data_IF_135395682376
#
_entry.id   IF_135395682376
#
_cell.length_a   1.000
_cell.length_b   1.000
_cell.length_c   1.000
_cell.angle_alpha   90.00
_cell.angle_beta   90.00
_cell.angle_gamma   90.00
#
_symmetry.space_group_name_H-M   'P 1'
#
loop_
_entity.id
_entity.type
_entity.pdbx_description
1 polymer ?
#
# COMPACT_ATOMS: atom_id res chain seq x y z
N UNK A 1 5.30 1.51 -9.71
CA UNK A 1 4.34 1.40 -8.21
C UNK A 1 5.61 2.80 -8.09
N UNK A 2 4.88 4.17 -7.39
CA UNK A 2 5.56 5.11 -7.09
C UNK A 2 5.47 5.55 -5.05
N UNK A 3 6.22 4.97 -4.60
CA UNK A 3 6.23 4.71 -2.82
C UNK A 3 6.73 6.37 -2.34
N UNK A 4 5.81 6.97 -1.98
CA UNK A 4 5.92 8.58 -0.97
C UNK A 4 5.41 7.60 0.36
N UNK A 5 6.41 8.77 0.90
CA UNK A 5 6.38 8.91 2.61
C UNK A 5 5.70 10.18 3.15
N UNK A 6 5.39 10.05 4.06
CA UNK A 6 4.98 11.21 4.52
C UNK A 6 5.19 11.60 6.12
N UNK A 7 6.74 12.41 6.31
CA UNK A 7 7.09 12.66 7.14
C UNK A 7 6.14 13.31 8.59
N UNK A 8 5.34 13.57 8.11
CA UNK A 8 4.11 13.86 9.56
C UNK A 8 3.38 12.90 9.76
N UNK A 9 3.14 11.90 9.25
CA UNK A 9 1.99 11.01 9.61
C UNK A 9 2.43 9.58 9.97
N UNK A 10 3.72 9.43 8.98
CA UNK A 10 4.38 7.80 9.13
C UNK A 10 3.50 7.29 7.90
N UNK A 11 2.64 7.78 7.40
CA UNK A 11 2.03 6.86 6.03
C UNK A 11 3.43 6.93 4.89
N UNK A 12 2.67 5.57 4.27
CA UNK A 12 3.49 5.10 3.09
C UNK A 12 2.21 5.11 1.88
N UNK A 13 2.18 6.09 1.11
CA UNK A 13 1.14 5.97 0.05
C UNK A 13 1.89 5.38 -1.14
N UNK A 14 0.74 4.60 -2.08
CA UNK A 14 1.45 3.78 -3.32
C UNK A 14 0.73 4.26 -4.62
N UNK A 15 1.37 4.63 -5.55
CA UNK A 15 0.55 4.79 -6.86
C UNK A 15 1.06 4.77 -8.16
N UNK A 16 0.39 4.01 -9.46
CA UNK A 16 0.76 3.98 -10.55
C UNK A 16 0.67 5.59 -11.34
N UNK A 17 0.07 6.91 -10.83
CA UNK A 17 -0.17 8.32 -11.07
C UNK A 17 0.93 9.02 -11.11
N UNK A 18 1.75 9.00 -12.01
CA UNK A 18 2.88 10.18 -11.87
C UNK A 18 2.16 11.93 -11.58
N UNK A 19 1.16 12.09 -11.61
CA UNK A 19 0.33 13.34 -11.04
C UNK A 19 0.07 13.58 -9.80
N UNK A 20 0.10 12.39 -9.09
CA UNK A 20 -0.53 12.11 -7.05
C UNK A 20 0.97 11.95 -7.25
N UNK A 21 2.08 11.28 -7.98
CA UNK A 21 3.35 11.33 -7.52
C UNK A 21 3.50 13.10 -6.62
N UNK A 22 3.59 13.26 -8.05
CA UNK A 22 4.43 14.91 -8.06
C UNK A 22 3.78 16.09 -7.42
N UNK A 23 2.07 15.48 -7.24
CA UNK A 23 1.02 16.35 -6.32
C UNK A 23 1.75 16.37 -4.48
N UNK A 24 1.64 14.89 -4.51
CA UNK A 24 2.49 14.53 -2.87
C UNK A 24 3.67 15.08 -2.91
N UNK A 25 4.42 15.45 -3.33
CA UNK A 25 6.12 15.61 -3.60
C UNK A 25 6.22 17.04 -3.74
N UNK A 26 5.48 17.66 -3.96
CA UNK A 26 5.06 18.92 -3.97
C UNK A 26 4.50 19.43 -2.43
N UNK A 27 3.44 18.96 -1.77
CA UNK A 27 2.74 19.20 -0.39
C UNK A 27 3.93 18.65 0.61
N UNK A 28 5.49 17.97 0.24
CA UNK A 28 6.04 18.32 1.55
C UNK A 28 6.47 16.37 1.68
N UNK A 29 5.60 15.28 0.84
CA UNK A 29 6.24 14.02 1.13
C UNK A 29 7.25 13.79 0.28
N UNK A 30 8.23 12.86 1.03
CA UNK A 30 8.94 12.11 0.43
C UNK A 30 9.22 11.69 -0.53
N UNK A 31 9.08 11.35 -2.22
CA UNK A 31 9.44 10.57 -3.00
C UNK A 31 10.68 9.36 -2.69
N UNK A 32 9.73 8.41 -2.16
CA UNK A 32 10.99 7.08 -2.08
C UNK A 32 11.49 6.13 -3.46
N UNK A 33 10.54 7.05 -4.40
CA UNK A 33 11.37 5.90 -5.81
C UNK A 33 10.23 4.76 -6.24
N UNK A 34 10.25 3.80 -7.13
CA UNK A 34 9.90 3.23 -7.35
C UNK A 34 9.94 1.89 -6.61
N UNK A 35 8.56 1.61 -5.78
CA UNK A 35 8.81 0.24 -5.16
C UNK A 35 8.49 -1.07 -5.39
N UNK A 36 8.35 -1.50 -6.39
CA UNK A 36 7.53 -2.35 -7.51
C UNK A 36 7.05 -1.97 -9.27
N UNK A 37 7.34 -3.14 -9.57
CA UNK A 37 6.58 -2.79 -10.93
C UNK A 37 5.25 -3.57 -10.99
N UNK A 38 3.64 -3.40 -11.16
CA UNK A 38 2.77 -3.81 -11.36
C UNK A 38 2.32 -4.72 -12.52
N UNK A 39 1.65 -5.50 -12.94
CA UNK A 39 1.32 -5.85 -14.40
C UNK A 39 0.66 -4.89 -14.88
N UNK A 40 0.22 -4.37 -16.28
CA UNK A 40 -0.67 -3.78 -16.80
C UNK A 40 -1.70 -4.01 -16.25
N UNK A 41 -2.64 -5.70 -16.28
CA UNK A 41 -3.72 -6.74 -16.04
C UNK A 41 -3.17 -7.70 -15.37
N UNK A 42 -4.10 -8.36 -15.00
CA UNK A 42 -4.32 -9.53 -14.35
C UNK A 42 -6.12 -9.83 -13.76
N UNK A 43 -5.86 -11.08 -13.45
CA UNK A 43 -7.25 -11.71 -12.53
C UNK A 43 -6.95 -10.99 -11.38
N UNK A 44 -6.00 -10.61 -10.93
CA UNK A 44 -5.91 -10.60 -8.97
C UNK A 44 -6.28 -8.81 -9.09
N UNK A 45 -7.11 -8.16 -8.69
CA UNK A 45 -7.15 -6.87 -8.61
C UNK A 45 -6.78 -6.14 -7.52
N UNK A 46 -5.48 -5.19 -7.28
CA UNK A 46 -5.44 -4.70 -5.60
C UNK A 46 -6.42 -3.13 -5.48
N UNK A 47 -7.16 -3.66 -4.78
CA UNK A 47 -8.35 -2.61 -4.10
C UNK A 47 -7.35 -1.43 -3.34
N UNK A 48 -8.12 0.02 -3.91
CA UNK A 48 -7.69 1.10 -3.53
C UNK A 48 -8.52 1.56 -2.14
N UNK A 49 -8.80 1.60 -1.17
CA UNK A 49 -9.76 2.61 -0.34
C UNK A 49 -8.87 3.76 0.58
N UNK A 50 -9.95 4.84 0.64
CA UNK A 50 -9.34 6.17 1.27
C UNK A 50 -10.12 6.06 2.44
N UNK A 51 -10.05 6.64 3.81
CA UNK A 51 -10.39 6.77 4.97
C UNK A 51 -10.62 8.10 5.01
N UNK A 52 -11.48 8.48 4.67
CA UNK A 52 -12.04 10.25 4.47
C UNK A 52 -12.23 10.99 6.08
N UNK A 53 -11.76 10.27 7.30
CA UNK A 53 -11.51 10.71 9.03
C UNK A 53 -10.27 10.82 8.68
N UNK A 54 -9.32 10.08 8.52
CA UNK A 54 -8.01 9.65 8.82
C UNK A 54 -6.93 10.22 8.22
N UNK A 55 -7.02 10.24 6.37
CA UNK A 55 -6.72 10.63 5.25
C UNK A 55 -5.73 9.22 4.97
N UNK A 56 -5.87 8.30 5.87
CA UNK A 56 -4.80 7.04 5.25
C UNK A 56 -5.36 6.18 4.15
N UNK A 57 -4.89 5.63 3.30
CA UNK A 57 -4.97 4.72 2.44
C UNK A 57 -5.04 3.27 2.67
N UNK A 58 -5.88 2.19 2.15
CA UNK A 58 -5.36 1.13 2.73
C UNK A 58 -5.37 0.15 0.90
N UNK A 59 -4.66 -1.23 1.00
CA UNK A 59 -4.58 -1.21 0.00
C UNK A 59 -4.97 -3.26 -0.08
N UNK A 60 -5.70 -3.42 -1.03
CA UNK A 60 -6.11 -5.18 -0.82
C UNK A 60 -6.25 -6.03 -1.50
N UNK A 61 -6.00 -7.53 -1.87
CA UNK A 61 -6.39 -8.36 -2.70
C UNK A 61 -8.01 -8.95 -2.24
N UNK A 62 -8.08 -8.71 -0.81
CA UNK A 62 -9.50 -9.27 -0.53
C UNK A 62 -10.61 -8.78 -0.43
N UNK A 63 -11.11 -9.06 -1.52
CA UNK A 63 -12.58 -8.27 -1.56
C UNK A 63 -13.43 -8.33 -0.29
N UNK A 64 -13.61 -9.22 0.39
CA UNK A 64 -14.29 -9.49 1.81
C UNK A 64 -13.32 -8.01 3.23
N UNK A 65 -12.02 -7.89 2.93
CA UNK A 65 -11.34 -6.91 3.40
C UNK A 65 -11.97 -5.48 2.95
N UNK A 66 -11.88 -4.87 1.68
CA UNK A 66 -12.25 -4.21 0.91
C UNK A 66 -14.02 -3.30 1.50
N UNK A 67 -15.01 -4.17 1.48
CA UNK A 67 -16.41 -4.56 1.99
C UNK A 67 -16.76 -4.43 2.92
N UNK A 68 -15.72 -4.88 4.38
CA UNK A 68 -15.95 -4.13 5.18
C UNK A 68 -15.35 -3.07 5.84
N UNK A 69 -14.39 -2.60 5.24
CA UNK A 69 -14.05 -0.63 5.01
C UNK A 69 -14.59 -0.25 4.32
N UNK A 70 -15.38 -0.90 3.28
CA UNK A 70 -16.44 0.28 3.03
C UNK A 70 -17.78 0.80 3.68
N UNK A 71 -18.42 -0.73 4.52
CA UNK A 71 -19.87 -0.80 5.24
C UNK A 71 -19.58 -0.20 6.54
N UNK A 72 -17.38 0.29 6.85
CA UNK A 72 -17.23 1.32 8.19
C UNK A 72 -17.50 2.74 7.53
N UNK A 73 -17.61 2.73 6.28
CA UNK A 73 -16.99 4.36 6.00
C UNK A 73 -16.27 4.82 5.28
N UNK A 74 -15.40 3.80 4.55
CA UNK A 74 -14.34 4.33 3.40
C UNK A 74 -14.67 4.23 2.19
N UNK A 75 -13.62 5.02 1.27
CA UNK A 75 -14.58 5.03 0.32
C UNK A 75 -13.77 3.96 -0.66
N UNK A 76 -14.12 3.52 -1.14
CA UNK A 76 -13.69 2.68 -2.44
C UNK A 76 -13.01 3.75 -3.89
N UNK A 77 -11.79 3.81 -3.83
CA UNK A 77 -11.73 4.22 -5.45
C UNK A 77 -11.20 3.37 -6.61
N UNK A 78 -11.92 2.08 -6.16
CA UNK A 78 -11.57 1.29 -7.19
C UNK A 78 -10.10 0.36 -7.31
N UNK A 79 -9.91 -0.52 -8.66
CA UNK A 79 -8.34 -0.95 -8.75
C UNK A 79 -7.63 0.00 -8.99
N UNK A 80 -6.38 0.10 -7.77
CA UNK A 80 -5.50 1.04 -7.70
C UNK A 80 -4.64 -0.13 -8.97
N UNK A 81 -4.04 -1.18 -8.95
CA UNK A 81 -3.04 -2.09 -10.13
C UNK A 81 -3.64 -3.63 -9.93
N UNK A 82 -2.53 -3.99 -10.61
CA UNK A 82 -3.39 -5.62 -10.46
C UNK A 82 -1.57 -6.65 -9.67
N UNK A 83 -2.16 -7.32 -8.89
CA UNK A 83 -0.95 -8.56 -8.75
C UNK A 83 -0.40 -9.11 -9.87
N UNK A 84 0.76 -9.17 -9.72
CA UNK A 84 1.49 -10.53 -10.71
C UNK A 84 0.46 -12.06 -10.41
N UNK A 85 -0.09 -12.48 -11.26
CA UNK A 85 -0.78 -13.89 -10.92
C UNK A 85 0.39 -15.06 -11.44
N UNK A 86 1.88 -14.92 -12.32
CA UNK A 86 2.93 -15.62 -12.16
C UNK A 86 3.14 -15.62 -10.64
N UNK A 87 3.67 -14.65 -9.62
CA UNK A 87 3.79 -14.74 -8.44
C UNK A 87 5.47 -14.54 -8.37
N UNK A 88 5.96 -13.82 -9.39
CA UNK A 88 7.42 -12.84 -9.75
C UNK A 88 8.30 -12.62 -8.87
N UNK A 89 7.56 -11.59 -8.31
CA UNK A 89 8.19 -10.77 -6.62
C UNK A 89 6.87 -10.54 -5.89
N UNK A 90 7.48 -10.83 -4.66
CA UNK A 90 6.16 -11.25 -3.22
C UNK A 90 6.39 -9.25 -2.87
N UNK A 91 5.24 -9.07 -2.27
CA UNK A 91 5.12 -7.63 -1.55
C UNK A 91 4.75 -8.43 -0.37
N UNK A 92 5.27 -7.83 0.51
CA UNK A 92 5.25 -8.01 1.53
C UNK A 92 4.39 -6.88 2.78
N UNK A 93 3.19 -7.71 3.38
CA UNK A 93 2.30 -6.32 4.08
C UNK A 93 2.54 -6.67 5.72
N UNK A 94 2.89 -5.62 6.52
CA UNK A 94 2.59 -5.22 7.52
C UNK A 94 1.67 -4.23 8.16
N UNK A 95 1.43 -4.23 9.51
CA UNK A 95 0.49 -3.63 10.02
C UNK A 95 0.86 -3.46 11.44
N UNK A 96 1.00 -2.20 11.59
CA UNK A 96 1.27 -1.15 13.17
C UNK A 96 0.18 -1.23 13.96
N UNK A 97 0.25 -1.57 14.62
CA UNK A 97 -1.12 -1.69 15.86
C UNK A 97 -0.97 -0.63 16.58
N UNK A 98 0.16 0.51 16.94
CA UNK A 98 0.74 1.52 17.90
C UNK A 98 0.52 2.98 16.68
N UNK A 99 -0.33 3.05 15.64
CA UNK A 99 -0.72 4.33 15.66
C UNK A 99 -1.89 4.17 14.64
N UNK A 100 -2.87 5.38 14.77
CA UNK A 100 -4.15 5.15 14.28
C UNK A 100 -3.76 5.62 12.69
N UNK A 101 -2.72 6.16 12.11
CA UNK A 101 -2.77 6.71 10.48
C UNK A 101 -0.92 6.40 10.27
N UNK A 102 -1.40 6.07 8.83
CA UNK A 102 0.00 5.09 8.36
C UNK A 102 -0.09 3.77 9.18
N UNK A 103 -1.07 2.89 9.33
CA UNK A 103 -1.02 1.54 9.62
C UNK A 103 -0.63 0.57 9.14
N UNK A 104 -0.20 0.75 7.72
CA UNK A 104 -0.15 -0.41 6.63
C UNK A 104 1.49 0.16 6.14
N UNK A 105 2.05 -0.79 5.75
CA UNK A 105 3.40 -0.91 5.17
C UNK A 105 3.12 -2.08 3.80
N UNK A 106 3.94 -2.25 2.95
CA UNK A 106 4.29 -3.13 1.66
C UNK A 106 4.93 -2.78 0.93
N UNK A 107 5.85 -3.91 0.91
CA UNK A 107 7.59 -3.76 0.29
C UNK A 107 7.48 -4.71 -0.12
N UNK A 108 8.89 -5.09 -0.98
CA UNK A 108 9.46 -6.35 -1.77
C UNK A 108 10.60 -6.13 -0.69
N UNK A 109 11.17 -5.51 0.09
CA UNK A 109 12.22 -5.64 0.86
C UNK A 109 11.79 -6.56 2.25
N UNK A 110 12.46 -7.70 1.84
CA UNK A 110 11.88 -9.23 3.26
C UNK A 110 12.97 -8.05 4.70
N UNK A 111 14.10 -7.87 4.42
CA UNK A 111 14.89 -7.13 5.64
C UNK A 111 14.08 -5.82 5.93
N UNK A 112 13.37 -4.83 5.19
CA UNK A 112 12.31 -3.82 6.00
C UNK A 112 11.51 -4.55 6.65
N UNK A 113 10.78 -5.44 5.94
CA UNK A 113 9.54 -6.55 7.18
C UNK A 113 10.34 -6.91 8.13
N UNK A 114 11.36 -7.49 8.00
CA UNK A 114 11.59 -8.40 9.39
C UNK A 114 12.23 -7.49 10.46
N UNK A 115 12.65 -5.93 9.83
CA UNK A 115 12.91 -5.69 10.95
C UNK A 115 11.90 -4.01 11.48
N UNK A 116 10.65 -4.25 11.12
CA UNK A 116 9.89 -3.51 10.88
C UNK A 116 8.94 -4.18 11.99
N UNK A 117 9.07 -5.85 12.13
CA UNK A 117 8.43 -6.68 12.91
C UNK A 117 9.68 -6.48 14.46
N UNK A 118 10.79 -6.14 14.29
CA UNK A 118 11.34 -6.17 15.50
C UNK A 118 11.32 -4.98 16.37
N UNK A 119 10.77 -3.89 15.54
CA UNK A 119 10.30 -2.59 16.44
C UNK A 119 8.64 -2.52 16.51
N UNK A 120 8.11 -4.17 16.17
CA UNK A 120 6.50 -4.03 16.95
C UNK A 120 5.33 -3.65 15.89
N UNK A 121 5.82 -4.17 14.57
CA UNK A 121 5.01 -3.99 13.54
C UNK A 121 4.32 -5.66 13.25
N UNK A 122 3.54 -5.72 13.14
CA UNK A 122 2.90 -7.15 12.75
C UNK A 122 3.06 -7.69 11.35
N UNK A 123 4.12 -8.34 11.24
CA UNK A 123 3.80 -9.34 9.64
C UNK A 123 2.69 -9.92 9.14
N UNK A 124 1.72 -9.36 7.92
CA UNK A 124 0.78 -10.52 7.19
C UNK A 124 0.95 -10.85 6.55
N UNK A 125 2.39 -11.38 6.22
CA UNK A 125 2.55 -11.78 4.83
C UNK A 125 2.91 -11.30 3.56
N UNK A 126 2.35 -12.11 2.87
CA UNK A 126 2.50 -11.54 1.76
C UNK A 126 0.95 -10.83 1.36
N UNK A 127 1.17 -9.30 0.45
CA UNK A 127 -0.23 -9.08 0.31
C UNK A 127 -0.95 -8.77 -1.09
N UNK A 128 0.52 -8.88 -1.99
CA UNK A 128 -0.04 -9.18 -3.39
C UNK A 128 1.61 -9.48 -4.40
N UNK A 129 1.54 -9.91 -5.61
CA UNK A 129 3.13 -10.18 -6.45
C UNK A 129 3.21 -8.14 -7.35
N UNK A 130 4.66 -8.43 -7.76
CA UNK A 130 4.80 -7.33 -8.90
C UNK A 130 5.29 -8.40 -9.73
N UNK A 131 5.82 -7.76 -11.19
CA UNK A 131 6.66 -8.02 -12.02
C UNK A 131 7.98 -7.66 -11.46
N UNK A 132 9.09 -8.47 -12.96
CA UNK A 132 10.34 -7.91 -12.56
C UNK A 132 10.51 -6.23 -13.60
#
# INVERSE_FOLDING_TARGET
>A
MYRLYNPCSGEHFYTASVSERDHLANIGWTYEGIGWKAPASSNTPVYRLYNPNSGDHHYTVNASERDNLVSIGWNDEGIGWYSDDSHSVPLYRQYNPNVSTGTHNYTTSKNENDWLVTLGWKAEGIGWYGVN
#
